data_IF_749084523691
#
_entry.id   IF_749084523691
#
_cell.length_a   1.000
_cell.length_b   1.000
_cell.length_c   1.000
_cell.angle_alpha   90.00
_cell.angle_beta   90.00
_cell.angle_gamma   90.00
#
_symmetry.space_group_name_H-M   'P 1'
#
loop_
_entity.id
_entity.type
_entity.pdbx_description
1 polymer ?
#
# COMPACT_ATOMS: atom_id res chain seq x y z
N UNK A 1 -10.05 -3.90 13.34
CA UNK A 1 -10.07 -4.39 12.42
C UNK A 1 -8.35 -4.14 11.75
N UNK A 2 -7.77 -5.23 12.22
CA UNK A 2 -6.67 -4.76 11.27
C UNK A 2 -6.81 -4.82 9.46
N UNK A 3 -5.99 -3.98 8.68
CA UNK A 3 -6.35 -3.79 7.54
C UNK A 3 -4.97 -4.15 7.08
N UNK A 4 -5.17 -5.53 6.53
CA UNK A 4 -4.02 -6.25 5.68
C UNK A 4 -4.51 -5.51 4.20
N UNK A 5 -3.02 -5.15 3.62
CA UNK A 5 -2.25 -5.45 2.12
C UNK A 5 -1.39 -5.59 1.56
N UNK A 6 -1.55 -6.65 0.59
CA UNK A 6 -0.08 -6.52 -0.12
C UNK A 6 0.55 -5.57 -1.16
N UNK A 7 1.57 -4.96 -0.66
CA UNK A 7 2.71 -4.20 -0.91
C UNK A 7 3.90 -4.29 -2.05
N UNK A 8 3.30 -3.66 -3.28
CA UNK A 8 4.44 -4.27 -4.15
C UNK A 8 5.77 -3.03 -4.77
N UNK A 9 6.73 -2.96 -4.20
CA UNK A 9 7.14 -2.19 -4.75
C UNK A 9 8.61 -2.37 -5.71
N UNK A 10 8.65 -1.74 -6.97
CA UNK A 10 9.54 -2.14 -8.27
C UNK A 10 10.99 -1.89 -7.61
N UNK A 11 11.71 -2.53 -8.90
CA UNK A 11 13.16 -2.56 -8.75
C UNK A 11 14.20 -1.21 -8.26
N UNK A 12 13.29 -0.19 -8.91
CA UNK A 12 13.23 1.82 -8.79
C UNK A 12 13.37 2.01 -7.74
N UNK A 13 12.40 1.17 -6.52
CA UNK A 13 12.86 1.80 -4.58
C UNK A 13 14.10 1.44 -4.43
N UNK A 14 14.17 2.09 -3.05
CA UNK A 14 15.39 1.21 -1.98
C UNK A 14 14.96 0.37 -1.65
N UNK A 15 13.87 -0.61 -1.80
CA UNK A 15 13.46 -1.72 -0.80
C UNK A 15 12.69 -2.40 -1.64
N UNK A 16 12.98 -2.97 -2.94
CA UNK A 16 12.53 -3.49 -3.75
C UNK A 16 11.21 -4.95 -3.14
N UNK A 17 10.62 -5.31 -3.59
CA UNK A 17 9.75 -6.86 -3.31
C UNK A 17 8.16 -6.60 -2.99
N UNK A 18 7.76 -7.77 -2.51
CA UNK A 18 6.26 -7.59 -2.18
C UNK A 18 6.51 -7.77 -0.59
N UNK A 19 5.40 -7.31 0.27
CA UNK A 19 5.55 -7.40 1.74
C UNK A 19 3.98 -7.20 1.89
N UNK A 20 3.43 -7.71 2.60
CA UNK A 20 2.14 -7.96 3.55
C UNK A 20 2.85 -6.57 4.80
N UNK A 21 1.59 -5.60 4.62
CA UNK A 21 1.82 -4.64 5.46
C UNK A 21 0.13 -4.15 6.15
N UNK A 22 -0.03 -3.49 7.10
CA UNK A 22 -0.99 -2.99 7.66
C UNK A 22 -1.10 -1.97 7.08
N UNK A 23 -2.46 -0.79 7.29
CA UNK A 23 -2.92 0.68 7.13
C UNK A 23 -2.03 1.38 8.05
N UNK A 24 -1.63 1.06 9.17
CA UNK A 24 -0.71 1.80 9.90
C UNK A 24 0.89 2.21 9.04
N UNK A 25 1.24 1.22 8.16
CA UNK A 25 2.33 1.35 7.27
C UNK A 25 2.54 2.53 6.55
N UNK A 26 1.30 2.61 6.01
CA UNK A 26 0.69 3.56 5.07
C UNK A 26 0.61 5.54 6.21
N UNK A 27 0.27 5.01 6.86
CA UNK A 27 0.38 6.33 7.77
C UNK A 27 1.46 6.75 8.68
N UNK A 28 2.06 6.25 8.45
CA UNK A 28 3.76 6.15 9.18
C UNK A 28 4.33 7.65 8.63
N UNK A 29 4.39 8.78 9.50
CA UNK A 29 4.85 10.07 8.74
C UNK A 29 6.46 9.90 7.92
N UNK A 30 6.91 8.52 8.73
CA UNK A 30 8.64 8.36 8.55
C UNK A 30 8.56 8.10 6.63
N UNK A 31 7.64 7.33 6.14
CA UNK A 31 7.09 6.72 4.44
C UNK A 31 6.87 7.92 3.80
N UNK A 32 6.57 8.83 3.91
CA UNK A 32 5.99 10.19 3.44
C UNK A 32 5.58 9.60 1.98
N UNK A 33 4.11 8.95 2.42
CA UNK A 33 2.88 8.85 1.69
C UNK A 33 2.15 9.97 1.27
N UNK A 34 1.74 10.65 0.11
CA UNK A 34 0.54 11.40 0.12
C UNK A 34 -0.69 10.69 0.94
N UNK A 35 -0.92 12.24 1.68
CA UNK A 35 -2.44 11.61 1.88
C UNK A 35 -3.88 11.16 1.22
N UNK A 36 -3.77 12.49 -0.14
CA UNK A 36 -4.47 11.16 -1.49
C UNK A 36 -4.29 10.31 -1.62
N UNK A 37 -3.01 9.64 -1.45
CA UNK A 37 -2.60 8.31 -1.70
C UNK A 37 -3.47 7.34 -0.86
N UNK A 38 -2.76 7.45 0.30
CA UNK A 38 -2.86 7.10 1.53
C UNK A 38 -4.95 6.84 1.41
N UNK A 39 -5.53 8.27 1.51
CA UNK A 39 -7.27 7.71 1.40
C UNK A 39 -7.46 7.40 0.15
N UNK A 40 -6.70 6.81 -0.65
CA UNK A 40 -7.21 5.85 -1.70
C UNK A 40 -7.11 4.09 -1.63
N UNK A 41 -5.91 4.24 -1.01
CA UNK A 41 -5.43 2.91 -0.01
C UNK A 41 -6.38 1.87 0.82
N UNK A 42 -7.17 3.11 1.52
CA UNK A 42 -7.31 2.82 2.83
C UNK A 42 -9.09 2.66 2.09
N UNK A 43 -9.37 3.02 0.99
CA UNK A 43 -10.50 2.92 0.46
C UNK A 43 -10.81 1.78 -0.24
N UNK A 44 -10.02 0.79 -0.80
CA UNK A 44 -9.78 -0.33 -1.16
C UNK A 44 -10.34 -1.43 -0.62
N UNK A 45 -11.36 -2.28 -1.33
CA UNK A 45 -11.71 -3.39 -0.97
C UNK A 45 -11.47 -4.40 -1.29
N UNK A 46 -11.57 -5.59 -0.27
CA UNK A 46 -11.26 -7.03 0.01
C UNK A 46 -10.77 -7.56 -1.83
N UNK A 47 -9.52 -7.44 -2.67
CA UNK A 47 -9.05 -7.84 -3.94
C UNK A 47 -9.12 -6.75 -4.92
N UNK A 48 -9.21 -5.76 -4.31
CA UNK A 48 -8.98 -4.36 -5.52
C UNK A 48 -7.45 -4.28 -5.27
N UNK A 49 -6.97 -3.59 -6.33
CA UNK A 49 -5.56 -2.98 -6.36
C UNK A 49 -5.43 -1.60 -7.10
N UNK A 50 -4.89 -1.11 -6.03
CA UNK A 50 -3.79 0.37 -6.52
C UNK A 50 -3.08 0.34 -7.01
N UNK A 51 -2.87 0.65 -7.92
CA UNK A 51 -1.50 1.31 -8.76
C UNK A 51 -1.06 2.77 -8.44
N UNK A 52 0.39 2.99 -7.95
CA UNK A 52 0.90 3.92 -7.39
C UNK A 52 1.92 4.72 -7.91
N UNK A 53 2.99 5.43 -8.36
CA UNK A 53 4.23 6.00 -9.17
C UNK A 53 3.63 5.83 -10.36
N UNK A 54 3.24 5.62 -11.23
CA UNK A 54 3.37 5.32 -12.42
C UNK A 54 3.59 3.62 -12.36
N UNK A 55 2.89 3.29 -11.76
CA UNK A 55 2.89 1.20 -11.94
C UNK A 55 3.95 1.23 -11.33
N UNK A 56 5.24 1.60 -10.77
CA UNK A 56 6.31 1.21 -9.90
C UNK A 56 5.92 0.73 -8.59
N UNK A 57 4.40 1.03 -7.52
CA UNK A 57 4.48 0.24 -6.81
C UNK A 57 2.94 0.30 -7.03
N UNK A 58 2.69 -1.33 -6.45
CA UNK A 58 1.02 -1.77 -6.43
C UNK A 58 0.62 -1.69 -4.76
N UNK A 59 -0.54 -1.54 -4.77
CA UNK A 59 -1.28 -1.78 -3.52
C UNK A 59 -2.57 -2.98 -3.07
N UNK A 60 -2.46 -4.01 -3.13
CA UNK A 60 -3.75 -5.03 -2.98
C UNK A 60 -4.30 -5.27 -1.39
N UNK A 61 -5.47 -5.11 -1.49
CA UNK A 61 -6.58 -5.23 -0.49
C UNK A 61 -6.19 -6.57 -0.10
N UNK A 62 -5.51 -7.19 0.79
CA UNK A 62 -5.84 -8.85 1.01
C UNK A 62 -6.44 -9.53 1.99
N UNK A 63 -6.80 -8.86 3.53
CA UNK A 63 -7.66 -8.83 3.96
C UNK A 63 -8.43 -7.91 5.00
N UNK A 64 -9.52 -7.87 5.89
CA UNK A 64 -10.05 -7.18 7.15
C UNK A 64 -10.01 -8.58 8.09
N UNK A 65 -9.02 -8.28 9.66
CA UNK A 65 -9.60 -9.10 10.52
C UNK A 65 -10.10 -8.30 11.79
#
# INVERSE_FOLDING_TARGET
MARQFEATWSKLYQEPGARIVDVEFFLDPDRNYEKADVQKIVALEVGESLELDGTDHTVKRIADM
#
